data_IF_347662072120
#
_entry.id   IF_347662072120
#
_cell.length_a   1.000
_cell.length_b   1.000
_cell.length_c   1.000
_cell.angle_alpha   90.00
_cell.angle_beta   90.00
_cell.angle_gamma   90.00
#
_symmetry.space_group_name_H-M   'P 1'
#
loop_
_entity.id
_entity.type
_entity.pdbx_description
1 polymer ?
#
# COMPACT_ATOMS: atom_id res chain seq x y z
N UNK A 1 -4.44 5.22 41.76
CA UNK A 1 -5.42 5.56 40.53
C UNK A 1 -4.22 5.95 39.64
N UNK A 2 -3.13 5.91 39.37
CA UNK A 2 -2.37 6.24 38.94
C UNK A 2 -1.49 5.24 37.48
N UNK A 3 -2.63 3.34 37.53
CA UNK A 3 -2.32 2.67 37.13
C UNK A 3 -3.08 2.18 36.17
N UNK A 4 -4.69 3.02 36.37
CA UNK A 4 -5.58 2.71 35.06
C UNK A 4 -5.16 3.82 34.41
N UNK A 5 -4.79 4.64 34.48
CA UNK A 5 -4.72 6.12 33.16
C UNK A 5 -3.58 5.72 32.50
N UNK A 6 -2.37 5.38 33.05
CA UNK A 6 -1.06 4.69 32.08
C UNK A 6 -0.97 3.83 31.22
N UNK A 7 -2.00 2.75 31.81
CA UNK A 7 -3.02 1.71 31.05
C UNK A 7 -3.53 2.35 29.62
N UNK A 8 -4.46 2.83 29.67
CA UNK A 8 -5.36 3.55 28.42
C UNK A 8 -4.60 4.01 27.77
N UNK A 9 -3.54 4.56 28.14
CA UNK A 9 -2.13 5.66 27.16
C UNK A 9 -1.83 4.56 26.51
N UNK A 10 -1.33 3.54 27.09
CA UNK A 10 -0.63 2.72 26.12
C UNK A 10 -1.46 1.61 25.20
N UNK A 11 -2.20 1.58 25.98
CA UNK A 11 -3.40 0.51 24.87
C UNK A 11 -3.41 1.89 23.54
N UNK A 12 -4.10 2.78 23.60
CA UNK A 12 -4.26 4.16 22.41
C UNK A 12 -3.37 4.44 22.08
N UNK A 13 -2.16 4.42 22.39
CA UNK A 13 -0.75 4.44 21.66
C UNK A 13 -0.71 3.25 20.87
N UNK A 14 -0.64 1.70 21.20
CA UNK A 14 -0.48 1.06 20.64
C UNK A 14 -1.55 0.64 19.37
N UNK A 15 -2.78 1.48 19.72
CA UNK A 15 -3.84 1.04 18.39
C UNK A 15 -3.91 2.08 17.33
N UNK A 16 -3.09 3.76 18.10
CA UNK A 16 -3.13 4.38 16.96
C UNK A 16 -1.65 3.93 16.22
N UNK A 17 -0.65 3.08 17.06
CA UNK A 17 0.71 2.93 15.85
C UNK A 17 0.38 2.02 14.85
N UNK A 18 -0.76 1.04 15.08
CA UNK A 18 -1.19 -0.30 14.46
C UNK A 18 -1.73 0.72 13.83
N UNK A 19 -2.73 1.55 13.27
CA UNK A 19 -4.23 1.52 12.39
C UNK A 19 -3.59 3.18 11.53
N UNK A 20 -2.17 3.63 12.11
CA UNK A 20 -1.55 4.53 11.09
C UNK A 20 -1.27 3.77 9.86
N UNK A 21 0.11 2.80 10.19
CA UNK A 21 0.40 2.64 8.66
C UNK A 21 -1.28 1.65 7.94
N UNK A 22 -1.78 0.83 8.13
CA UNK A 22 -2.70 0.24 7.44
C UNK A 22 -3.67 1.76 6.38
N UNK A 23 -3.78 3.03 7.48
CA UNK A 23 -4.13 4.29 6.39
C UNK A 23 -3.11 4.18 5.35
N UNK A 24 -1.92 4.77 6.15
CA UNK A 24 -0.52 5.35 5.19
C UNK A 24 -0.84 4.35 3.48
N UNK A 25 -0.70 3.04 4.11
CA UNK A 25 -0.28 2.49 3.01
C UNK A 25 -1.49 1.76 1.95
N UNK A 26 -2.70 2.11 2.41
CA UNK A 26 -3.96 1.85 1.22
C UNK A 26 -3.75 3.01 0.87
N UNK A 27 -3.79 4.56 1.27
CA UNK A 27 -3.34 5.25 0.36
C UNK A 27 -2.27 5.19 -0.90
N UNK A 28 -0.88 4.75 -0.28
CA UNK A 28 0.10 4.38 -1.25
C UNK A 28 -0.19 3.85 -2.12
N UNK A 29 -0.83 2.38 -1.74
CA UNK A 29 -1.20 1.15 -2.71
C UNK A 29 -2.04 2.27 -4.03
N UNK A 30 -3.03 2.64 -3.60
CA UNK A 30 -4.32 3.54 -4.52
C UNK A 30 -3.71 4.40 -5.16
N UNK A 31 -2.58 4.84 -4.45
CA UNK A 31 -1.89 5.92 -5.66
C UNK A 31 -0.85 6.17 -7.04
N UNK A 32 -0.70 4.25 -6.46
CA UNK A 32 0.49 3.78 -6.99
C UNK A 32 -0.38 2.65 -8.22
N UNK A 33 -1.87 2.62 -7.94
CA UNK A 33 -2.40 1.96 -9.00
C UNK A 33 -2.57 0.56 -8.31
N UNK A 34 -1.98 0.41 -7.46
CA UNK A 34 -1.77 -1.15 -7.04
C UNK A 34 -3.06 -1.53 -5.75
N UNK A 35 -3.31 -2.49 -5.67
CA UNK A 35 -4.81 -3.32 -4.94
C UNK A 35 -4.13 -3.19 -3.38
N UNK A 36 -5.24 -2.52 -3.35
CA UNK A 36 -4.86 -2.58 -1.20
C UNK A 36 -5.08 -3.50 -0.60
N UNK A 37 -5.07 -4.76 -1.26
CA UNK A 37 -5.25 -6.24 -0.45
C UNK A 37 -4.00 -6.39 0.10
N UNK A 38 -2.97 -5.77 -0.12
CA UNK A 38 -1.64 -5.92 0.42
C UNK A 38 -1.81 -5.54 2.07
N UNK A 39 -2.94 -5.11 2.17
CA UNK A 39 -3.02 -4.22 3.67
C UNK A 39 -3.42 -5.57 4.30
N UNK A 40 -3.84 -6.90 4.05
CA UNK A 40 -4.49 -7.34 5.26
C UNK A 40 -3.37 -8.00 6.42
N UNK A 41 -2.12 -7.93 5.68
CA UNK A 41 -0.84 -7.76 6.51
C UNK A 41 -0.28 -7.19 7.12
N UNK A 42 -1.00 -6.08 6.99
CA UNK A 42 -1.21 -4.98 8.10
C UNK A 42 -1.45 -5.66 9.21
N UNK A 43 -2.48 -6.40 9.29
CA UNK A 43 -2.62 -7.07 10.81
C UNK A 43 -1.97 -7.57 11.68
N UNK A 44 -0.62 -7.46 11.32
CA UNK A 44 -0.25 -7.77 12.44
C UNK A 44 1.09 -6.29 12.45
N UNK A 45 1.12 -5.98 13.64
CA UNK A 45 1.49 -4.44 14.18
C UNK A 45 3.39 -4.27 13.18
N UNK A 46 4.14 -4.89 13.66
CA UNK A 46 5.28 -5.38 12.52
C UNK A 46 5.22 -5.17 11.27
N UNK A 47 4.46 -5.81 10.38
CA UNK A 47 4.34 -5.98 9.20
C UNK A 47 3.78 -4.47 8.45
N UNK A 48 2.87 -3.97 9.14
CA UNK A 48 1.81 -2.61 8.52
C UNK A 48 2.74 -1.96 7.82
N UNK A 49 4.33 -1.89 8.90
CA UNK A 49 5.40 -0.80 8.49
C UNK A 49 5.99 -1.20 7.77
N UNK A 50 6.74 -2.18 7.30
CA UNK A 50 7.30 -3.27 6.35
C UNK A 50 6.89 -3.08 4.88
N UNK A 51 5.16 -3.08 4.77
CA UNK A 51 4.41 -3.09 3.87
C UNK A 51 4.04 -1.58 3.05
N UNK A 52 3.99 -0.79 4.07
CA UNK A 52 4.22 0.84 3.55
C UNK A 52 5.61 1.05 3.13
N UNK A 53 6.61 0.44 3.80
CA UNK A 53 8.20 0.87 2.88
C UNK A 53 8.00 0.19 1.54
N UNK A 54 7.56 -1.13 1.38
CA UNK A 54 7.88 -1.78 0.32
C UNK A 54 7.13 -0.67 -0.81
N UNK A 55 5.74 -0.64 -0.32
CA UNK A 55 4.86 0.18 -1.12
C UNK A 55 5.22 1.45 -1.79
N UNK A 56 5.71 2.25 -0.93
CA UNK A 56 6.14 3.37 -1.09
C UNK A 56 7.45 3.39 -2.09
N UNK A 57 7.88 1.97 -2.26
CA UNK A 57 9.42 2.34 -3.48
C UNK A 57 9.13 1.35 -4.48
N UNK A 58 8.18 0.68 -4.59
CA UNK A 58 7.79 0.15 -5.81
C UNK A 58 7.09 1.62 -6.82
N UNK A 59 7.86 0.77 -7.79
CA UNK A 59 7.19 2.06 -8.72
C UNK A 59 5.67 2.22 -9.07
N UNK A 60 4.95 2.97 -9.79
CA UNK A 60 3.38 3.14 -10.01
C UNK A 60 3.42 2.52 -11.49
N UNK A 61 1.81 1.87 -11.08
CA UNK A 61 1.52 1.24 -12.63
C UNK A 61 0.67 2.05 -13.04
N UNK A 62 0.23 1.49 -14.50
CA UNK A 62 -0.87 2.53 -15.63
C UNK A 62 -1.44 1.26 -15.92
N UNK A 63 -2.53 0.77 -16.58
CA UNK A 63 -4.04 0.28 -17.07
C UNK A 63 -2.91 0.88 -18.57
N UNK A 64 -3.39 -0.37 -19.69
CA UNK A 64 -3.16 -0.56 -20.90
C UNK A 64 -4.82 -0.17 -21.49
N UNK A 65 -4.88 0.72 -22.51
CA UNK A 65 -5.86 1.12 -22.87
C UNK A 65 -6.71 -0.18 -23.75
N UNK A 66 -5.84 -1.41 -24.31
CA UNK A 66 -6.44 -1.93 -25.35
C UNK A 66 -6.95 -3.61 -24.81
N UNK A 67 -6.69 -3.75 -23.15
CA UNK A 67 -7.10 -4.71 -22.68
C UNK A 67 -6.88 -4.64 -21.29
N UNK A 68 -6.86 -3.33 -20.71
CA UNK A 68 -7.09 -3.09 -19.21
C UNK A 68 -6.22 -3.49 -18.24
N UNK A 69 -5.34 -3.97 -18.60
CA UNK A 69 -4.43 -5.10 -18.01
C UNK A 69 -3.32 -4.06 -17.57
N UNK A 70 -2.46 -3.87 -15.79
CA UNK A 70 -1.79 -3.42 -15.22
C UNK A 70 -0.22 -3.22 -15.55
N UNK A 71 0.11 -2.42 -16.13
CA UNK A 71 1.88 -2.48 -16.39
C UNK A 71 2.52 -1.12 -16.01
N UNK A 72 3.55 -1.75 -16.22
CA UNK A 72 5.01 -0.63 -15.69
C UNK A 72 4.23 0.93 -16.10
N UNK A 73 4.68 1.75 -15.30
CA UNK A 73 4.88 3.25 -15.61
C UNK A 73 5.41 3.50 -16.96
N UNK A 74 6.53 2.63 -17.22
CA UNK A 74 7.23 3.18 -17.96
C UNK A 74 8.40 1.93 -18.81
N UNK A 75 6.84 1.49 -19.30
CA UNK A 75 6.47 0.10 -20.10
C UNK A 75 6.44 0.83 -21.45
N UNK A 76 7.48 0.42 -22.79
CA UNK A 76 7.17 0.89 -24.12
C UNK A 76 5.94 0.09 -24.67
N UNK A 77 5.95 -1.28 -24.16
CA UNK A 77 5.24 -2.25 -25.10
C UNK A 77 4.37 -3.19 -23.63
N UNK A 78 3.17 -3.38 -24.36
CA UNK A 78 2.30 -4.07 -23.06
C UNK A 78 2.78 -5.26 -23.17
N UNK A 79 3.31 -6.53 -22.16
CA UNK A 79 3.50 -7.46 -21.85
C UNK A 79 2.11 -8.51 -22.35
N UNK A 80 1.23 -8.05 -22.43
CA UNK A 80 -0.01 -9.11 -22.51
C UNK A 80 -0.94 -8.31 -24.08
N UNK A 81 -1.13 -7.98 -24.09
CA UNK A 81 -1.54 -7.71 -25.40
C UNK A 81 -0.88 -6.65 -26.90
N UNK A 82 0.67 -6.57 -26.60
CA UNK A 82 1.59 -6.48 -27.19
C UNK A 82 1.23 -4.55 -27.72
N UNK A 83 0.46 -3.81 -27.25
CA UNK A 83 0.12 -2.35 -27.47
C UNK A 83 1.64 -1.71 -27.33
N UNK A 84 2.04 -1.15 -28.11
CA UNK A 84 2.88 -0.30 -27.88
C UNK A 84 2.49 1.21 -27.68
N UNK A 85 2.81 1.83 -26.72
CA UNK A 85 2.92 3.40 -25.71
C UNK A 85 3.39 4.40 -26.33
N UNK A 86 4.87 3.91 -27.07
CA UNK A 86 5.54 4.87 -28.17
C UNK A 86 4.97 5.65 -29.58
N UNK A 87 3.98 4.33 -30.20
CA UNK A 87 3.48 4.54 -31.48
C UNK A 87 2.79 5.87 -31.43
#
# INVERSE_FOLDING_TARGET
>A
METPLMIVFLLVGAAVCWVIPIILGVRAARKRNRSPHWMWLGTYPVLGWIVVAVISSLPPLRECPQCAEKVKAHAKVCRYCAHRFDA
#
